data_IF_903713717654
#
_entry.id   IF_903713717654
#
_cell.length_a   1.000
_cell.length_b   1.000
_cell.length_c   1.000
_cell.angle_alpha   90.00
_cell.angle_beta   90.00
_cell.angle_gamma   90.00
#
_symmetry.space_group_name_H-M   'P 1'
#
loop_
_entity.id
_entity.type
_entity.pdbx_description
1 polymer ?
#
# COMPACT_ATOMS: atom_id res chain seq x y z
N UNK A 1 -27.74 -3.89 3.96
CA UNK A 1 -25.85 -3.81 3.79
C UNK A 1 -25.84 -2.97 2.51
N UNK A 2 -25.19 -2.43 2.65
CA UNK A 2 -24.82 -1.52 1.66
C UNK A 2 -23.57 -1.98 0.82
N UNK A 3 -23.79 -2.41 -0.36
CA UNK A 3 -22.22 -3.29 -1.54
C UNK A 3 -22.09 -1.92 -1.68
N UNK A 4 -20.35 -2.02 -1.86
CA UNK A 4 -19.29 -1.11 -2.24
C UNK A 4 -19.04 -1.49 -3.59
N UNK A 5 -19.61 -1.07 -4.81
CA UNK A 5 -19.26 -1.19 -5.92
C UNK A 5 -18.10 -0.43 -6.85
N UNK A 6 -16.87 -1.04 -6.66
CA UNK A 6 -15.65 -0.07 -7.19
C UNK A 6 -15.15 -0.79 -8.37
N UNK A 7 -14.99 0.21 -8.98
CA UNK A 7 -15.03 -0.05 -10.60
C UNK A 7 -13.51 1.19 -10.80
N UNK A 8 -12.89 0.84 -11.10
CA UNK A 8 -11.73 1.32 -12.00
C UNK A 8 -12.39 2.26 -12.74
N UNK A 9 -11.78 3.55 -12.69
CA UNK A 9 -12.36 4.90 -13.35
C UNK A 9 -11.97 4.77 -15.38
N UNK A 10 -10.89 4.33 -15.24
CA UNK A 10 -10.32 4.40 -17.06
C UNK A 10 -10.27 3.45 -17.47
N UNK A 11 -9.42 2.20 -17.17
CA UNK A 11 -9.60 0.62 -17.69
C UNK A 11 -10.71 -0.30 -16.99
N UNK A 12 -11.32 0.23 -16.55
CA UNK A 12 -12.35 -1.23 -15.53
C UNK A 12 -11.52 -2.30 -14.96
N UNK A 13 -10.12 -1.79 -14.12
CA UNK A 13 -9.60 -2.17 -13.60
C UNK A 13 -9.13 -1.87 -12.39
N UNK A 14 -9.78 -2.14 -11.09
CA UNK A 14 -9.24 -1.57 -10.22
C UNK A 14 -7.51 -0.93 -9.70
N UNK A 15 -7.48 -0.04 -9.47
CA UNK A 15 -5.93 0.25 -8.77
C UNK A 15 -6.14 0.75 -7.42
N UNK A 16 -5.77 -0.16 -6.66
CA UNK A 16 -5.41 -0.35 -5.12
C UNK A 16 -3.94 0.38 -4.73
N UNK A 17 -3.83 1.36 -3.70
CA UNK A 17 -2.00 1.54 -3.17
C UNK A 17 -2.77 1.38 -2.10
N UNK A 18 -2.14 0.57 -1.16
CA UNK A 18 -1.74 0.28 0.45
C UNK A 18 -0.34 0.91 0.77
N UNK A 19 -0.84 1.81 1.78
CA UNK A 19 0.45 2.85 2.48
C UNK A 19 0.55 2.05 3.60
N UNK A 20 1.69 1.56 4.36
CA UNK A 20 2.12 1.53 5.70
C UNK A 20 3.04 2.56 6.27
N UNK A 21 3.34 2.51 7.19
CA UNK A 21 4.43 3.60 8.19
C UNK A 21 5.55 2.32 8.13
N UNK A 22 5.24 1.49 8.45
CA UNK A 22 5.98 0.06 9.23
C UNK A 22 5.38 -1.17 8.00
N UNK A 23 6.22 -2.83 8.07
CA UNK A 23 6.51 -3.40 7.49
C UNK A 23 5.51 -4.59 8.00
N UNK A 24 4.91 -4.32 8.61
CA UNK A 24 3.21 -4.89 8.95
C UNK A 24 1.96 -4.26 9.03
N UNK A 25 1.98 -3.14 9.19
CA UNK A 25 0.85 -2.24 9.04
C UNK A 25 -0.32 -2.57 8.03
N UNK A 26 0.07 -2.99 7.10
CA UNK A 26 -0.88 -3.54 5.90
C UNK A 26 -1.59 -4.76 5.90
N UNK A 27 -1.00 -5.43 6.94
CA UNK A 27 -1.15 -6.73 6.86
C UNK A 27 -2.00 -6.65 7.69
N UNK A 28 -1.80 -6.28 8.81
CA UNK A 28 -2.37 -6.46 10.12
C UNK A 28 -3.80 -5.04 9.68
N UNK A 29 -3.33 -4.05 9.60
CA UNK A 29 -4.48 -3.20 9.08
C UNK A 29 -5.75 -3.55 8.20
N UNK A 30 -5.54 -4.05 7.22
CA UNK A 30 -5.91 -4.16 5.71
C UNK A 30 -5.98 -5.29 5.06
N UNK A 31 -5.20 -6.68 5.34
CA UNK A 31 -4.86 -7.72 5.08
C UNK A 31 -5.94 -8.61 4.61
N UNK A 32 -7.03 -8.42 5.25
CA UNK A 32 -8.25 -9.34 4.85
C UNK A 32 -8.96 -8.87 3.87
N UNK A 33 -9.34 -7.34 3.61
CA UNK A 33 -9.54 -6.81 2.90
C UNK A 33 -8.82 -6.92 1.26
N UNK A 34 -7.67 -6.58 1.53
CA UNK A 34 -6.69 -7.04 0.40
C UNK A 34 -7.54 -8.71 -0.22
N UNK A 35 -6.86 -9.37 0.34
CA UNK A 35 -7.36 -10.66 0.01
C UNK A 35 -8.66 -10.91 -0.93
N UNK A 36 -9.52 -10.22 -0.21
CA UNK A 36 -11.35 -10.12 -0.46
C UNK A 36 -11.29 -9.32 -1.95
N UNK A 37 -10.49 -7.88 -2.39
CA UNK A 37 -10.25 -7.64 -3.51
C UNK A 37 -10.13 -7.89 -4.48
N UNK A 38 -8.75 -8.92 -4.03
CA UNK A 38 -8.11 -9.85 -5.27
C UNK A 38 -8.73 -11.10 -5.68
N UNK A 39 -9.70 -11.46 -5.12
CA UNK A 39 -10.51 -12.67 -5.14
C UNK A 39 -11.86 -11.94 -6.21
N UNK A 40 -12.44 -10.78 -5.67
CA UNK A 40 -13.43 -10.21 -5.98
C UNK A 40 -13.16 -8.95 -7.55
N UNK A 41 -11.98 -8.65 -7.76
CA UNK A 41 -11.49 -7.97 -8.75
C UNK A 41 -10.19 -8.51 -9.82
N UNK A 42 -10.42 -9.74 -10.43
CA UNK A 42 -9.45 -10.69 -10.74
C UNK A 42 -8.65 -9.48 -11.83
N UNK A 43 -8.62 -8.51 -12.09
CA UNK A 43 -8.19 -7.64 -12.91
C UNK A 43 -7.62 -6.64 -11.98
N UNK A 44 -7.19 -6.02 -10.73
CA UNK A 44 -7.30 -5.27 -9.89
C UNK A 44 -5.37 -5.59 -9.92
N UNK A 45 -5.24 -3.89 -9.55
CA UNK A 45 -4.24 -3.80 -9.59
C UNK A 45 -3.10 -3.05 -8.22
N UNK A 46 -2.46 -3.94 -7.44
CA UNK A 46 -1.85 -3.78 -5.92
C UNK A 46 -1.01 -3.00 -6.30
N UNK A 47 -0.75 -1.92 -5.52
CA UNK A 47 0.52 -1.16 -5.14
C UNK A 47 0.66 -1.14 -3.53
N UNK A 48 2.21 -1.75 -3.40
CA UNK A 48 2.39 -1.53 -1.97
C UNK A 48 3.74 -0.60 -1.65
N UNK A 49 3.38 0.19 -0.91
CA UNK A 49 4.32 1.08 -0.35
C UNK A 49 4.82 1.32 1.71
N UNK A 50 5.84 0.57 1.64
CA UNK A 50 6.34 1.31 3.09
C UNK A 50 7.31 1.53 3.45
N UNK A 51 7.00 2.57 4.05
CA UNK A 51 8.14 3.72 4.45
C UNK A 51 9.17 3.72 5.08
N UNK A 52 9.27 3.24 6.00
CA UNK A 52 10.16 2.45 7.55
C UNK A 52 10.22 0.52 7.07
N UNK A 53 11.30 0.13 6.17
CA UNK A 53 11.80 -1.14 5.65
C UNK A 53 13.10 -1.45 5.54
N UNK A 54 13.43 -1.31 6.74
CA UNK A 54 15.29 -1.44 7.00
C UNK A 54 15.57 -2.78 7.32
N UNK A 55 16.89 -3.17 6.75
CA UNK A 55 17.51 -4.33 7.05
C UNK A 55 16.15 -5.85 6.78
N UNK A 56 16.24 -6.08 7.92
CA UNK A 56 15.04 -7.53 7.78
C UNK A 56 13.53 -6.86 6.94
N UNK A 57 13.26 -5.96 7.35
CA UNK A 57 11.70 -5.61 7.67
C UNK A 57 11.86 -5.29 6.15
N UNK A 58 12.30 -5.03 5.02
CA UNK A 58 12.50 -5.15 3.50
C UNK A 58 12.15 -6.62 3.04
N UNK A 59 12.80 -7.51 3.66
CA UNK A 59 12.09 -8.93 3.30
C UNK A 59 10.59 -9.33 3.43
N UNK A 60 10.71 -8.86 4.82
CA UNK A 60 9.48 -9.38 5.48
C UNK A 60 8.67 -8.55 4.24
N UNK A 61 8.02 -7.57 4.23
CA UNK A 61 7.95 -6.67 3.64
C UNK A 61 7.67 -7.17 2.19
N UNK A 62 8.70 -7.56 1.10
CA UNK A 62 8.40 -8.17 0.28
C UNK A 62 7.74 -9.18 0.14
N UNK A 63 8.02 -10.41 0.89
CA UNK A 63 7.62 -11.80 1.16
C UNK A 63 5.75 -11.65 1.67
N UNK A 64 5.34 -10.43 2.23
CA UNK A 64 4.40 -9.99 2.93
C UNK A 64 3.06 -9.90 1.51
N UNK A 65 3.90 -8.56 1.01
CA UNK A 65 3.32 -8.44 -0.33
C UNK A 65 3.02 -9.61 -1.39
N UNK A 66 3.86 -10.45 -1.58
CA UNK A 66 3.50 -11.47 -2.05
C UNK A 66 2.84 -12.50 -1.89
N UNK A 67 2.78 -12.65 -0.63
CA UNK A 67 1.47 -13.84 0.20
C UNK A 67 0.65 -13.22 0.19
N UNK A 68 0.12 -11.79 0.20
CA UNK A 68 -1.47 -11.20 -0.07
C UNK A 68 -1.98 -10.95 -1.31
N UNK A 69 -1.52 -10.89 -2.56
CA UNK A 69 -1.63 -10.32 -3.74
C UNK A 69 -0.63 -11.31 -4.73
N UNK A 70 -1.31 -12.31 -6.04
CA UNK A 70 -0.70 -12.66 -6.90
C UNK A 70 0.62 -11.62 -7.27
N UNK A 71 1.49 -12.55 -7.79
CA UNK A 71 2.07 -11.64 -8.93
C UNK A 71 1.96 -10.84 -10.38
N UNK A 72 1.01 -11.27 -10.37
CA UNK A 72 0.31 -11.13 -11.61
C UNK A 72 -0.41 -8.95 -11.68
N UNK A 73 -1.12 -9.21 -10.25
CA UNK A 73 -1.53 -8.46 -9.94
C UNK A 73 -0.48 -7.29 -9.16
N UNK A 74 0.61 -7.48 -8.49
CA UNK A 74 1.47 -6.71 -7.72
C UNK A 74 1.68 -6.11 -8.52
N UNK A 75 2.48 -5.09 -8.13
CA UNK A 75 3.24 -3.74 -8.59
C UNK A 75 4.62 -4.28 -7.77
N UNK A 76 5.86 -3.97 -8.44
CA UNK A 76 7.16 -4.09 -7.65
C UNK A 76 6.59 -2.94 -6.15
N UNK A 77 6.87 -3.65 -5.01
CA UNK A 77 6.77 -2.67 -3.54
C UNK A 77 7.66 -1.59 -3.97
N UNK A 78 7.32 -0.42 -3.54
CA UNK A 78 8.11 0.75 -3.31
C UNK A 78 8.60 0.92 -1.40
N UNK A 79 9.78 0.32 -1.15
CA UNK A 79 9.83 0.12 0.06
C UNK A 79 11.11 1.69 0.37
N UNK A 80 10.68 2.17 1.60
CA UNK A 80 11.75 3.18 1.65
C UNK A 80 12.41 2.72 3.26
N UNK A 81 13.52 3.46 3.55
CA UNK A 81 14.24 3.37 4.77
C UNK A 81 14.10 4.28 5.69
N UNK A 82 13.30 5.43 5.75
CA UNK A 82 13.13 6.33 6.56
C UNK A 82 13.51 5.66 8.29
N UNK A 83 13.87 6.57 8.96
CA UNK A 83 13.90 6.10 10.31
C UNK A 83 12.91 5.61 11.13
N UNK A 84 12.85 4.91 11.92
CA UNK A 84 11.05 4.72 12.71
C UNK A 84 11.57 5.44 13.84
N UNK A 85 9.80 5.75 13.84
CA UNK A 85 10.17 7.01 15.12
C UNK A 85 10.37 8.59 14.25
N UNK A 86 10.93 8.58 13.58
CA UNK A 86 11.37 9.65 13.40
C UNK A 86 10.85 10.26 12.29
N UNK A 87 9.72 9.65 11.55
CA UNK A 87 8.82 10.23 10.07
C UNK A 87 8.34 11.71 9.68
N UNK A 88 8.05 12.15 11.43
CA UNK A 88 7.40 13.28 11.73
C UNK A 88 8.52 14.77 11.37
N UNK A 89 9.70 14.08 11.48
CA UNK A 89 11.09 14.76 11.46
C UNK A 89 11.14 14.74 9.72
N UNK A 90 11.14 13.92 8.85
CA UNK A 90 11.41 13.91 7.60
C UNK A 90 10.58 14.04 7.01
N UNK A 91 9.40 14.72 7.14
CA UNK A 91 7.79 15.11 6.61
C UNK A 91 8.87 16.02 4.84
N UNK A 92 9.61 16.54 4.86
CA UNK A 92 9.89 16.89 2.98
C UNK A 92 9.94 15.82 2.76
N UNK A 93 11.17 14.72 2.70
CA UNK A 93 11.36 13.77 1.91
C UNK A 93 10.51 12.83 2.33
N UNK A 94 9.09 12.28 3.35
CA UNK A 94 8.32 11.73 3.00
C UNK A 94 7.38 12.30 1.94
N UNK A 95 7.43 13.49 2.03
CA UNK A 95 6.17 14.09 0.88
C UNK A 95 6.65 14.13 -0.18
N UNK A 96 8.16 14.51 -0.98
CA UNK A 96 8.69 13.73 -2.17
C UNK A 96 8.17 12.51 -2.40
N UNK A 97 8.18 11.74 -1.66
CA UNK A 97 7.27 10.16 -1.87
C UNK A 97 6.71 10.57 -2.25
N UNK A 98 5.23 10.70 -1.79
CA UNK A 98 4.24 11.15 -2.11
C UNK A 98 3.94 11.59 -3.57
N UNK A 99 4.56 12.58 -3.34
CA UNK A 99 4.73 13.51 -5.18
C UNK A 99 5.09 12.86 -6.30
N UNK A 100 5.82 12.06 -5.81
CA UNK A 100 6.43 10.72 -6.69
C UNK A 100 5.16 9.67 -7.18
N UNK A 101 4.71 9.06 -5.76
CA UNK A 101 3.26 8.29 -5.88
C UNK A 101 2.58 8.69 -6.95
N UNK A 102 2.32 10.19 -6.32
CA UNK A 102 0.82 10.76 -7.27
C UNK A 102 1.24 11.36 -8.97
N UNK A 103 2.62 10.94 -8.96
CA UNK A 103 2.80 11.29 -10.65
C UNK A 103 2.42 9.92 -11.24
N UNK A 104 2.95 9.03 -10.71
CA UNK A 104 2.95 7.07 -11.08
C UNK A 104 1.65 6.09 -11.19
N UNK A 105 1.13 6.89 -9.95
CA UNK A 105 -0.41 6.15 -9.47
C UNK A 105 -1.85 6.90 -9.74
N UNK A 106 -2.46 6.42 -10.36
CA UNK A 106 -3.84 7.12 -9.87
C UNK A 106 -4.95 6.03 -9.94
N UNK A 107 -4.62 5.48 -8.43
CA UNK A 107 -5.44 4.79 -7.35
C UNK A 107 -6.99 4.98 -7.39
N UNK A 108 -7.98 4.23 -7.45
CA UNK A 108 -9.47 3.70 -7.04
C UNK A 108 -9.67 4.25 -5.86
N UNK A 109 -8.95 3.37 -5.28
CA UNK A 109 -8.57 2.94 -3.54
C UNK A 109 -7.28 3.12 -3.08
N UNK A 110 -7.36 3.62 -1.73
CA UNK A 110 -6.26 4.42 -0.65
C UNK A 110 -6.12 3.91 0.34
N UNK A 111 -5.77 2.53 0.54
CA UNK A 111 -5.54 2.21 2.12
C UNK A 111 -4.31 2.97 3.20
N UNK A 112 -4.74 3.57 4.01
CA UNK A 112 -3.33 4.20 4.70
C UNK A 112 -3.85 4.18 6.29
N UNK A 113 -2.92 4.77 7.30
CA UNK A 113 -2.84 4.36 8.10
C UNK A 113 -4.32 5.48 9.27
N UNK A 114 -4.97 5.45 9.88
CA UNK A 114 -5.52 6.32 10.48
C UNK A 114 -4.94 7.46 10.79
N UNK A 115 -5.38 8.32 10.14
CA UNK A 115 -4.67 9.77 10.64
C UNK A 115 -4.74 10.49 12.17
N UNK A 116 -5.02 9.89 13.14
CA UNK A 116 -5.32 9.95 14.61
C UNK A 116 -3.82 8.97 15.24
N UNK A 117 -3.39 8.12 14.46
CA UNK A 117 -2.80 7.10 15.20
C UNK A 117 -1.10 7.86 15.03
N UNK A 118 -1.35 7.60 16.34
CA UNK A 118 0.28 8.12 16.81
C UNK A 118 1.17 6.80 16.69
N UNK A 119 0.98 6.13 16.16
CA UNK A 119 1.87 5.30 16.24
C UNK A 119 3.34 5.29 14.82
#
# INVERSE_FOLDING_TARGET
>A
MIRLNLKGADTGALTVLCLGAHSDDIEIGCGGTILRLAEQYPEAVFHWSVFSAIGVREIEARKAAALFVRPSALRAPLLKTFPDGFMPFVGVEVKAVFEGLKQTIAPDVIFAPYRKDAH
#
